data_IF_860899761001
#
_entry.id   IF_860899761001
#
_cell.length_a   1.000
_cell.length_b   1.000
_cell.length_c   1.000
_cell.angle_alpha   90.00
_cell.angle_beta   90.00
_cell.angle_gamma   90.00
#
_symmetry.space_group_name_H-M   'P 1'
#
loop_
_entity.id
_entity.type
_entity.pdbx_description
1 polymer ?
#
# COMPACT_ATOMS: atom_id res chain seq x y z
N UNK A 1 6.51 -18.40 11.55
CA UNK A 1 6.62 -17.95 11.20
C UNK A 1 7.04 -17.21 12.13
N UNK A 2 7.41 -16.90 11.95
CA UNK A 2 7.67 -15.56 12.19
C UNK A 2 6.68 -14.51 11.64
N UNK A 3 6.56 -14.05 11.47
CA UNK A 3 6.15 -13.16 11.02
C UNK A 3 7.17 -12.05 11.57
N UNK A 4 7.73 -11.89 10.25
CA UNK A 4 8.32 -10.26 10.67
C UNK A 4 7.65 -9.25 11.16
N UNK A 5 8.05 -9.11 12.29
CA UNK A 5 7.27 -7.69 12.48
C UNK A 5 6.77 -6.88 11.87
N UNK A 6 7.68 -6.49 10.58
CA UNK A 6 7.74 -5.81 9.68
C UNK A 6 8.10 -6.12 8.47
N UNK A 7 6.83 -6.50 8.12
CA UNK A 7 7.31 -7.43 6.56
C UNK A 7 7.42 -6.34 5.53
N UNK A 8 7.46 -5.23 5.84
CA UNK A 8 7.74 -4.30 4.46
C UNK A 8 8.83 -3.61 4.94
N UNK A 9 10.02 -3.56 3.97
CA UNK A 9 11.44 -2.99 4.09
C UNK A 9 11.45 -1.75 3.66
N UNK A 10 11.85 -0.71 4.22
CA UNK A 10 11.93 0.75 3.88
C UNK A 10 12.08 0.75 2.31
N UNK A 11 12.95 -0.14 1.44
CA UNK A 11 12.80 0.17 0.18
C UNK A 11 11.27 -0.55 -0.53
N UNK A 12 10.75 -1.12 0.20
CA UNK A 12 9.57 -1.34 -0.58
C UNK A 12 8.42 -0.51 0.03
N UNK A 13 8.52 0.70 0.36
CA UNK A 13 7.42 2.04 0.56
C UNK A 13 7.70 2.99 -0.58
N UNK A 14 6.45 3.27 -1.13
CA UNK A 14 6.54 4.11 -1.87
C UNK A 14 5.77 5.55 -1.81
N UNK A 15 6.06 6.61 -1.97
CA UNK A 15 5.55 7.56 -1.39
C UNK A 15 4.10 7.94 -2.47
N UNK A 16 2.93 8.12 -1.74
CA UNK A 16 1.95 8.44 -2.63
C UNK A 16 2.12 10.02 -3.65
N UNK A 17 1.37 9.71 -4.74
CA UNK A 17 1.64 11.13 -5.02
C UNK A 17 0.75 11.12 -6.65
N UNK A 18 0.89 12.25 -6.94
CA UNK A 18 0.00 12.31 -8.22
C UNK A 18 0.21 11.71 -9.55
N UNK A 19 1.63 11.56 -9.61
CA UNK A 19 2.27 10.79 -10.99
C UNK A 19 2.45 9.27 -10.49
N UNK A 20 2.27 9.17 -9.12
CA UNK A 20 2.92 7.64 -8.40
C UNK A 20 1.72 6.89 -8.06
N UNK A 21 0.44 6.74 -8.06
CA UNK A 21 -0.13 6.07 -7.37
C UNK A 21 -0.12 4.71 -7.90
N UNK A 22 -0.28 3.42 -6.78
CA UNK A 22 0.37 2.38 -7.54
C UNK A 22 -1.31 2.07 -8.46
N UNK A 23 -0.66 0.79 -8.94
CA UNK A 23 -1.39 0.37 -10.61
C UNK A 23 -1.86 -0.97 -9.81
N UNK A 24 -2.48 -1.56 -11.32
CA UNK A 24 -2.72 -3.04 -11.38
C UNK A 24 -1.89 -4.08 -11.30
N UNK A 25 -0.74 -3.72 -11.74
CA UNK A 25 0.69 -4.50 -11.54
C UNK A 25 0.52 -4.19 -9.59
N UNK A 26 0.18 -3.61 -9.32
CA UNK A 26 0.98 -4.03 -7.91
C UNK A 26 0.31 -4.47 -6.98
N UNK A 27 -1.01 -5.03 -7.52
CA UNK A 27 -2.17 -5.62 -6.37
C UNK A 27 -2.12 -6.97 -6.56
N UNK A 28 -2.81 -7.48 -5.41
CA UNK A 28 -2.38 -8.46 -5.31
C UNK A 28 -3.51 -9.36 -6.18
N UNK A 29 -4.00 -10.72 -5.41
CA UNK A 29 -4.63 -11.33 -6.27
C UNK A 29 -6.16 -10.73 -5.97
N UNK A 30 -5.89 -10.23 -4.69
CA UNK A 30 -7.81 -9.38 -4.64
C UNK A 30 -7.95 -7.86 -5.09
N UNK A 31 -6.77 -7.76 -5.74
CA UNK A 31 -6.58 -5.96 -6.53
C UNK A 31 -6.61 -5.22 -5.18
N UNK A 32 -5.27 -5.15 -4.28
CA UNK A 32 -5.60 -4.60 -3.01
C UNK A 32 -3.89 -4.63 -3.03
N UNK A 33 -3.99 -3.29 -2.31
CA UNK A 33 -2.72 -2.73 -1.96
C UNK A 33 -2.74 -2.03 -0.59
N UNK A 34 -1.79 -1.75 -0.09
CA UNK A 34 -1.43 -1.04 1.52
C UNK A 34 -1.22 0.43 1.59
N UNK A 35 -2.03 1.37 2.40
CA UNK A 35 -1.43 2.45 2.38
C UNK A 35 -1.73 2.75 4.17
N UNK A 36 -0.47 4.05 4.07
CA UNK A 36 0.11 4.05 5.41
C UNK A 36 -0.66 5.80 5.51
N UNK A 37 -1.22 6.03 6.77
CA UNK A 37 -1.10 7.23 7.24
C UNK A 37 -0.71 7.46 8.86
N UNK A 38 0.27 8.52 9.28
CA UNK A 38 1.21 8.18 10.47
C UNK A 38 0.08 8.06 11.78
N UNK A 39 -0.99 8.80 11.74
CA UNK A 39 -1.83 8.58 13.15
C UNK A 39 -2.73 7.22 12.78
N UNK A 40 -3.01 6.81 11.62
CA UNK A 40 -3.71 5.10 11.64
C UNK A 40 -2.40 4.01 11.65
N UNK A 41 -1.82 3.99 10.67
CA UNK A 41 -0.58 2.95 10.46
C UNK A 41 -1.24 2.18 9.14
N UNK A 42 -0.78 1.11 8.95
CA UNK A 42 -0.84 0.48 7.40
C UNK A 42 -2.34 0.02 7.52
N UNK A 43 -2.96 0.25 6.23
CA UNK A 43 -4.79 -0.16 6.08
C UNK A 43 -4.68 -0.78 4.67
N UNK A 44 -5.20 -1.99 4.60
CA UNK A 44 -5.26 -2.63 3.10
C UNK A 44 -6.37 -2.23 2.80
N UNK A 45 -6.10 -1.50 1.68
CA UNK A 45 -7.61 -1.45 1.00
C UNK A 45 -7.66 -1.75 -0.70
N UNK A 46 -8.73 -1.69 -1.43
CA UNK A 46 -8.47 -1.49 -3.25
C UNK A 46 -8.08 -1.00 -3.48
N UNK A 47 -7.46 -1.31 -4.58
CA UNK A 47 -6.74 -0.20 -6.00
C UNK A 47 -7.45 0.78 -6.22
N UNK A 48 -9.10 0.76 -6.48
CA UNK A 48 -10.10 1.56 -6.75
C UNK A 48 -10.39 2.55 -5.65
N UNK A 49 -10.12 2.58 -4.30
CA UNK A 49 -10.45 3.14 -3.51
C UNK A 49 -8.31 4.42 -3.11
N UNK A 50 -7.59 4.10 -3.31
CA UNK A 50 -6.31 4.26 -3.78
C UNK A 50 -6.90 5.81 -3.90
N UNK A 51 -7.02 6.58 -4.39
CA UNK A 51 -6.79 8.20 -4.89
C UNK A 51 -7.65 8.61 -3.86
N UNK A 52 -9.05 8.08 -3.61
CA UNK A 52 -9.82 8.84 -1.96
C UNK A 52 -9.13 8.58 -1.13
N UNK A 53 -8.37 7.67 -0.35
CA UNK A 53 -7.26 7.45 0.63
C UNK A 53 -6.28 8.61 0.52
N UNK A 54 -5.76 8.88 -0.80
CA UNK A 54 -4.97 9.40 -0.74
C UNK A 54 -5.18 11.15 -0.76
N UNK A 55 -6.17 11.30 -1.99
CA UNK A 55 -6.69 12.81 -1.27
C UNK A 55 -7.47 13.36 -0.60
N UNK A 56 -8.56 12.04 0.54
CA UNK A 56 -9.31 12.91 0.76
C UNK A 56 -8.92 12.44 2.36
N UNK A 57 -8.43 11.32 2.54
CA UNK A 57 -7.99 10.91 3.71
C UNK A 57 -6.35 11.40 4.13
N UNK A 58 -6.08 11.75 3.53
CA UNK A 58 -4.36 12.09 3.18
C UNK A 58 -3.26 10.92 3.59
N UNK A 59 -3.54 9.64 3.47
CA UNK A 59 -2.67 8.69 3.20
C UNK A 59 -0.98 8.82 2.73
N UNK A 60 -0.28 8.70 3.12
CA UNK A 60 1.39 9.17 2.41
C UNK A 60 1.97 8.15 1.56
N UNK A 61 1.94 7.26 2.21
CA UNK A 61 2.44 5.98 1.71
C UNK A 61 2.03 5.19 1.11
N UNK A 62 2.19 3.87 0.68
CA UNK A 62 1.60 2.60 -0.10
C UNK A 62 2.59 1.37 -0.41
N UNK A 63 2.29 0.18 -0.56
CA UNK A 63 3.49 -0.61 -0.25
C UNK A 63 2.44 -1.84 -0.84
N UNK A 64 2.91 -2.74 -0.91
CA UNK A 64 2.24 -4.09 -1.35
C UNK A 64 1.78 -4.99 0.00
N UNK A 65 1.02 -5.71 -0.18
CA UNK A 65 0.26 -6.56 0.38
C UNK A 65 1.18 -7.50 0.63
N UNK A 66 0.97 -8.11 1.94
CA UNK A 66 1.77 -9.68 2.00
C UNK A 66 1.24 -10.42 0.73
N UNK A 67 -0.03 -10.48 0.32
CA UNK A 67 -0.38 -11.58 -0.56
C UNK A 67 0.24 -11.13 -2.04
N UNK A 68 0.90 -10.01 -2.49
CA UNK A 68 0.97 -9.34 -3.51
C UNK A 68 2.41 -10.41 -3.92
N UNK A 69 2.51 -11.18 -5.18
CA UNK A 69 2.99 -11.47 -5.84
C UNK A 69 4.21 -11.17 -6.24
N UNK A 70 5.40 -11.29 -5.45
CA UNK A 70 6.86 -10.67 -6.30
C UNK A 70 8.02 -11.79 -6.51
N UNK A 71 8.18 -12.10 -7.65
CA UNK A 71 9.42 -12.44 -7.62
C UNK A 71 10.03 -12.06 -8.26
#
# INVERSE_FOLDING_TARGET
MKLKPKPYLPEDVYILSDDELPKEIHTDRFNKVMVFRKDIGWTVIPLKDVYTYFKHMKHTHWTFTPDTPHD
#
